data_IF_847392079855
#
_entry.id   IF_847392079855
#
_cell.length_a   1.000
_cell.length_b   1.000
_cell.length_c   1.000
_cell.angle_alpha   90.00
_cell.angle_beta   90.00
_cell.angle_gamma   90.00
#
_symmetry.space_group_name_H-M   'P 1'
#
loop_
_entity.id
_entity.type
_entity.pdbx_description
1 polymer ?
#
# COMPACT_ATOMS: atom_id res chain seq x y z
N UNK A 1 -4.98 53.95 -0.20
CA UNK A 1 -3.57 52.33 -0.29
C UNK A 1 -4.42 51.31 -0.13
N UNK A 2 -5.18 50.56 -1.20
CA UNK A 2 -5.13 49.10 -0.65
C UNK A 2 -4.32 48.51 -0.72
N UNK A 3 -4.54 47.82 0.68
CA UNK A 3 -3.08 46.66 1.12
C UNK A 3 -3.69 45.46 0.01
N UNK A 4 -2.74 45.14 -0.91
CA UNK A 4 -2.79 43.82 -1.55
C UNK A 4 -2.13 42.95 -0.16
N UNK A 5 -3.32 41.89 0.21
CA UNK A 5 -3.01 40.78 0.72
C UNK A 5 -2.53 39.60 -0.23
N UNK A 6 -1.16 40.16 0.09
CA UNK A 6 -0.38 38.61 -1.09
C UNK A 6 -0.53 37.06 0.00
N UNK A 7 -1.31 36.49 -0.39
CA UNK A 7 -1.51 35.15 -0.33
C UNK A 7 -0.15 34.89 -0.50
N UNK A 8 0.35 34.40 0.95
CA UNK A 8 1.14 33.44 1.12
C UNK A 8 0.92 32.03 0.70
N UNK A 9 -0.02 31.41 -0.64
CA UNK A 9 0.33 30.08 -0.76
C UNK A 9 1.32 29.61 -0.44
N UNK A 10 2.46 29.12 0.26
CA UNK A 10 3.21 28.05 0.31
C UNK A 10 3.15 27.31 -0.83
N UNK A 11 4.02 27.56 -1.75
CA UNK A 11 4.39 26.26 -2.70
C UNK A 11 5.15 25.09 -2.04
N UNK A 12 3.87 23.89 -1.58
CA UNK A 12 3.58 23.04 -1.24
C UNK A 12 4.41 21.90 -2.15
N UNK A 13 5.98 21.76 -2.21
CA UNK A 13 6.74 21.05 -2.91
C UNK A 13 6.11 19.86 -3.77
N UNK A 14 6.63 19.73 -4.91
CA UNK A 14 6.09 18.57 -5.84
C UNK A 14 6.69 17.25 -5.55
N UNK A 15 7.82 17.01 -4.72
CA UNK A 15 8.05 16.56 -4.35
C UNK A 15 7.55 15.67 -3.03
N UNK A 16 7.08 16.57 -2.19
CA UNK A 16 6.29 16.40 -0.82
C UNK A 16 4.75 15.59 -1.58
N UNK A 17 4.52 16.35 -2.57
CA UNK A 17 3.08 15.58 -3.07
C UNK A 17 3.33 14.35 -3.74
N UNK A 18 4.27 14.06 -4.30
CA UNK A 18 4.26 12.47 -5.02
C UNK A 18 4.70 11.53 -3.81
N UNK A 19 5.22 12.20 -2.65
CA UNK A 19 5.73 11.57 -1.74
C UNK A 19 4.09 11.24 -0.93
N UNK A 20 3.75 11.73 -0.40
CA UNK A 20 2.11 11.95 -0.08
C UNK A 20 1.22 10.78 -0.64
N UNK A 21 1.43 10.33 -1.96
CA UNK A 21 1.06 9.21 -3.00
C UNK A 21 1.41 8.08 -2.00
N UNK A 22 2.43 7.96 -1.49
CA UNK A 22 2.99 6.60 -1.00
C UNK A 22 2.70 6.29 0.44
N UNK A 23 1.42 7.17 1.10
CA UNK A 23 0.71 7.18 2.10
C UNK A 23 2.21 6.48 3.31
N UNK A 24 2.98 6.85 3.49
CA UNK A 24 4.36 6.68 4.84
C UNK A 24 3.78 6.42 5.69
N UNK A 25 3.16 7.21 6.42
CA UNK A 25 2.68 6.19 8.05
C UNK A 25 1.29 4.96 7.71
N UNK A 26 1.31 4.93 6.68
CA UNK A 26 0.51 3.28 6.24
C UNK A 26 1.64 2.20 6.21
N UNK A 27 2.47 2.64 5.19
CA UNK A 27 3.36 1.80 4.90
C UNK A 27 4.13 1.49 6.15
N UNK A 28 4.95 2.33 6.68
CA UNK A 28 5.46 1.68 7.96
C UNK A 28 4.85 0.54 8.67
N UNK A 29 3.59 0.49 8.45
CA UNK A 29 3.48 -0.71 9.16
C UNK A 29 3.83 -1.85 8.30
N UNK A 30 3.58 -1.82 7.10
CA UNK A 30 3.94 -2.79 6.42
C UNK A 30 5.15 -2.94 6.20
N UNK A 31 6.03 -2.47 6.04
CA UNK A 31 7.87 -2.07 6.08
C UNK A 31 7.85 -2.81 7.57
N UNK A 32 7.35 -2.57 8.67
CA UNK A 32 7.47 -3.28 10.27
C UNK A 32 7.71 -4.57 10.02
N UNK A 33 6.20 -5.02 9.32
CA UNK A 33 5.75 -6.42 9.68
C UNK A 33 6.50 -7.49 8.59
N UNK A 34 6.81 -6.83 7.40
CA UNK A 34 7.85 -7.63 6.45
C UNK A 34 9.31 -8.01 7.03
N UNK A 35 9.62 -6.77 8.10
CA UNK A 35 10.89 -6.55 8.52
C UNK A 35 10.82 -7.96 10.01
N UNK A 36 9.65 -8.29 10.46
CA UNK A 36 9.40 -8.65 11.60
C UNK A 36 9.63 -10.16 11.22
N UNK A 37 8.70 -10.44 10.38
CA UNK A 37 9.11 -11.61 8.97
C UNK A 37 10.38 -12.01 8.78
N UNK A 38 11.26 -10.95 8.28
CA UNK A 38 12.38 -11.60 7.74
C UNK A 38 13.21 -11.72 8.80
N UNK A 39 13.07 -11.47 10.36
CA UNK A 39 13.93 -11.39 11.31
C UNK A 39 13.43 -12.88 11.91
N UNK A 40 12.38 -13.51 11.57
CA UNK A 40 11.61 -14.93 12.46
C UNK A 40 12.32 -15.74 10.92
N UNK A 41 12.25 -15.66 9.72
CA UNK A 41 12.97 -16.32 9.00
C UNK A 41 14.56 -16.73 8.90
N UNK A 42 15.26 -15.62 9.59
CA UNK A 42 16.79 -15.58 9.47
C UNK A 42 17.46 -16.66 10.18
N UNK A 43 18.45 -17.35 9.61
CA UNK A 43 19.12 -17.67 10.54
C UNK A 43 20.55 -17.17 10.96
N UNK A 44 21.19 -17.39 12.01
CA UNK A 44 21.89 -16.68 12.85
C UNK A 44 23.14 -17.13 12.12
N UNK A 45 24.17 -15.99 11.47
CA UNK A 45 23.98 -14.66 11.60
C UNK A 45 23.10 -13.68 10.62
N UNK A 46 23.11 -13.28 11.35
CA UNK A 46 21.45 -11.78 10.58
C UNK A 46 22.25 -11.43 8.99
N UNK A 47 21.83 -11.50 8.13
CA UNK A 47 22.36 -10.61 7.67
C UNK A 47 21.55 -9.25 7.00
N UNK A 48 21.97 -7.94 7.66
CA UNK A 48 21.37 -6.79 7.97
C UNK A 48 21.39 -6.51 6.73
N UNK A 49 22.32 -6.29 5.15
CA UNK A 49 22.23 -6.11 3.90
C UNK A 49 20.61 -6.49 3.42
N UNK A 50 20.73 -8.00 3.20
CA UNK A 50 19.12 -8.53 2.76
C UNK A 50 18.27 -8.15 3.44
N UNK A 51 17.79 -7.86 5.44
CA UNK A 51 16.84 -7.10 5.75
C UNK A 51 16.52 -5.69 5.48
N UNK A 52 18.02 -4.70 5.05
CA UNK A 52 17.37 -3.39 4.28
C UNK A 52 16.98 -3.55 2.72
N UNK A 53 17.41 -4.93 2.28
CA UNK A 53 16.56 -4.73 0.70
C UNK A 53 15.10 -5.23 0.96
N UNK A 54 14.77 -6.21 2.18
CA UNK A 54 13.48 -6.12 2.49
C UNK A 54 12.45 -5.51 2.50
N UNK A 55 13.36 -4.01 3.86
CA UNK A 55 12.85 -3.03 4.23
C UNK A 55 12.15 -1.86 2.93
N UNK A 56 13.18 -1.51 2.10
CA UNK A 56 13.26 -0.68 0.83
C UNK A 56 12.48 -1.37 0.20
N UNK A 57 12.85 -2.37 -0.51
CA UNK A 57 12.02 -3.21 -1.49
C UNK A 57 10.24 -3.45 -1.26
N UNK A 58 9.82 -3.67 -0.43
CA UNK A 58 8.70 -4.05 0.49
C UNK A 58 8.19 -2.97 0.63
N UNK A 59 8.61 -1.43 1.30
CA UNK A 59 8.01 -0.11 1.16
C UNK A 59 7.78 0.37 0.41
N UNK A 60 8.77 0.47 -1.29
CA UNK A 60 8.61 1.03 -2.38
C UNK A 60 7.28 0.20 -3.22
N UNK A 61 7.38 -0.96 -3.16
CA UNK A 61 5.63 -2.22 -3.73
C UNK A 61 4.48 -1.34 -2.89
N UNK A 62 4.58 -1.32 -1.39
CA UNK A 62 3.64 -1.04 -0.93
C UNK A 62 2.92 0.77 -1.12
N UNK A 63 4.16 1.26 -1.22
CA UNK A 63 3.99 2.90 -1.56
C UNK A 63 3.36 3.08 -3.07
N UNK A 64 4.25 2.33 -4.28
CA UNK A 64 3.67 2.19 -5.49
C UNK A 64 1.46 1.65 -5.43
N UNK A 65 2.10 0.57 -4.63
CA UNK A 65 0.35 0.29 -4.45
C UNK A 65 -0.76 1.02 -3.60
N UNK A 66 0.05 1.88 -2.63
CA UNK A 66 -0.96 2.83 -2.08
C UNK A 66 -1.28 4.48 -3.12
N UNK A 67 -0.17 4.64 -4.27
CA UNK A 67 -0.48 5.78 -5.06
C UNK A 67 -1.41 5.13 -6.05
N UNK A 68 -0.84 3.82 -6.93
CA UNK A 68 -2.23 3.49 -7.49
C UNK A 68 -3.65 3.40 -6.55
N UNK A 69 -3.68 2.94 -5.73
CA UNK A 69 -5.13 3.51 -5.43
C UNK A 69 -5.36 4.67 -4.76
N UNK A 70 -4.58 5.47 -4.64
CA UNK A 70 -5.18 6.75 -4.85
C UNK A 70 -5.39 7.44 -6.13
N UNK A 71 -4.95 6.97 -7.41
CA UNK A 71 -5.64 7.19 -8.73
C UNK A 71 -6.80 6.70 -8.42
N UNK A 72 -6.81 5.04 -8.44
CA UNK A 72 -8.37 4.88 -8.71
C UNK A 72 -9.22 5.17 -8.06
N UNK A 73 -9.31 5.92 -6.43
CA UNK A 73 -10.36 6.37 -5.87
C UNK A 73 -10.07 8.49 -6.00
N UNK A 74 -9.25 8.66 -6.98
CA UNK A 74 -9.28 10.10 -7.01
C UNK A 74 -11.24 10.57 -7.07
N UNK A 75 -12.02 10.21 -7.93
CA UNK A 75 -13.36 10.67 -7.97
C UNK A 75 -13.89 10.53 -6.69
N UNK A 76 -13.83 9.55 -5.84
CA UNK A 76 -14.71 9.54 -4.55
C UNK A 76 -14.03 10.51 -3.37
N UNK A 77 -12.75 10.42 -3.35
CA UNK A 77 -11.40 11.43 -2.80
C UNK A 77 -12.43 12.89 -2.66
N UNK A 78 -12.60 13.41 -3.93
CA UNK A 78 -13.04 14.89 -4.20
C UNK A 78 -14.34 14.83 -3.48
N UNK A 79 -14.87 13.92 -3.29
CA UNK A 79 -16.46 14.32 -2.72
C UNK A 79 -16.43 14.01 -1.02
N UNK A 80 -15.25 13.79 -0.09
CA UNK A 80 -14.56 12.85 0.93
C UNK A 80 -14.21 14.22 1.63
N UNK A 81 -14.28 14.56 2.51
CA UNK A 81 -14.35 15.76 3.19
C UNK A 81 -13.10 15.19 4.62
N UNK A 82 -12.50 14.18 4.74
CA UNK A 82 -11.48 13.74 4.63
C UNK A 82 -10.48 14.15 3.67
N UNK A 83 -10.81 13.49 2.55
CA UNK A 83 -9.70 13.33 1.64
C UNK A 83 -9.44 13.86 0.39
N UNK A 84 -10.50 14.99 0.28
CA UNK A 84 -10.62 16.18 -0.68
C UNK A 84 -9.52 17.20 -0.85
N UNK A 85 -8.38 16.79 0.53
CA UNK A 85 -7.49 17.92 0.41
C UNK A 85 -5.82 16.99 -0.22
N UNK A 86 -6.63 15.76 -0.06
CA UNK A 86 -4.69 15.12 -1.15
C UNK A 86 -4.47 15.70 -2.05
N UNK A 87 -3.14 15.70 -2.89
CA UNK A 87 -2.91 16.30 -3.65
C UNK A 87 -3.33 15.65 -5.35
N UNK A 88 -4.52 14.96 -5.46
CA UNK A 88 -4.67 14.10 -6.47
C UNK A 88 -5.99 15.11 -6.45
N UNK A 89 -7.38 15.01 -5.72
CA UNK A 89 -8.37 15.18 -5.89
C UNK A 89 -7.92 17.15 -5.86
N UNK A 90 -7.08 17.55 -5.24
CA UNK A 90 -6.93 18.81 -5.14
C UNK A 90 -6.41 19.54 -6.60
N UNK A 91 -6.22 18.16 -7.56
CA UNK A 91 -5.34 18.93 -8.89
C UNK A 91 -3.38 19.17 -9.18
N UNK A 92 -3.31 19.05 -7.73
CA UNK A 92 -2.00 19.30 -7.96
C UNK A 92 -0.57 17.93 -8.29
N UNK A 93 -1.33 16.92 -8.39
CA UNK A 93 -0.77 15.51 -9.26
C UNK A 93 -1.87 15.22 -10.63
N UNK A 94 -1.59 15.21 -11.73
CA UNK A 94 -2.54 14.49 -12.46
C UNK A 94 -2.72 12.79 -12.33
N UNK A 95 -3.97 12.31 -12.93
CA UNK A 95 -3.84 10.59 -12.47
C UNK A 95 -2.36 10.04 -13.72
N UNK A 96 -2.19 10.61 -14.64
CA UNK A 96 -1.44 10.23 -15.79
C UNK A 96 0.22 10.12 -14.76
N UNK A 97 0.35 11.61 -14.45
CA UNK A 97 1.66 11.01 -13.26
C UNK A 97 1.59 10.30 -12.37
N UNK A 98 0.58 10.43 -11.68
CA UNK A 98 0.14 9.32 -10.18
C UNK A 98 0.45 7.85 -10.89
N UNK A 99 -0.48 7.66 -11.91
CA UNK A 99 0.25 6.07 -12.82
C UNK A 99 1.49 5.69 -12.56
N UNK A 100 2.18 6.48 -13.51
CA UNK A 100 3.58 6.59 -13.81
C UNK A 100 4.36 6.45 -12.61
N UNK A 101 4.07 7.33 -11.68
CA UNK A 101 4.87 7.14 -10.27
C UNK A 101 4.71 6.01 -9.68
N UNK A 102 3.22 5.61 -9.99
CA UNK A 102 2.99 4.48 -9.00
C UNK A 102 3.64 3.31 -9.48
N UNK A 103 3.54 2.98 -11.17
CA UNK A 103 4.23 2.01 -11.46
C UNK A 103 5.63 1.71 -11.26
N UNK A 104 6.49 3.61 -11.73
CA UNK A 104 8.39 3.28 -11.64
C UNK A 104 8.39 2.85 -9.51
N UNK A 105 7.41 3.17 -9.06
CA UNK A 105 7.87 3.00 -7.07
C UNK A 105 7.37 1.50 -7.65
N UNK A 106 6.65 0.89 -7.64
CA UNK A 106 6.41 -0.52 -6.94
C UNK A 106 7.63 -1.58 -8.40
N UNK A 107 8.06 -1.06 -9.53
CA UNK A 107 8.64 -1.33 -10.00
C UNK A 107 10.30 -1.56 -9.69
N UNK A 108 10.59 -0.30 -8.88
CA UNK A 108 12.10 -0.44 -8.40
C UNK A 108 11.91 -0.77 -6.97
N UNK A 109 11.23 -1.30 -6.38
CA UNK A 109 10.98 -2.07 -5.17
C UNK A 109 11.10 -3.32 -5.99
N UNK A 110 10.35 -4.08 -6.72
CA UNK A 110 10.12 -5.67 -7.21
C UNK A 110 11.75 -5.61 -7.91
N UNK A 111 12.56 -4.65 -8.25
CA UNK A 111 13.75 -4.78 -8.74
C UNK A 111 14.77 -5.41 -7.65
N UNK A 112 14.42 -4.63 -6.69
CA UNK A 112 15.28 -4.48 -5.47
C UNK A 112 14.57 -5.48 -4.29
N UNK A 113 13.98 -6.00 -4.56
CA UNK A 113 13.36 -7.47 -4.00
C UNK A 113 14.45 -8.79 -4.67
N UNK A 114 14.33 -8.66 -6.08
CA UNK A 114 14.44 -9.63 -6.92
C UNK A 114 16.32 -9.43 -6.91
N UNK A 115 16.58 -8.46 -6.81
CA UNK A 115 18.34 -8.50 -6.74
C UNK A 115 18.92 -8.57 -5.40
N UNK A 116 18.33 -8.24 -4.28
CA UNK A 116 18.75 -8.31 -3.19
C UNK A 116 18.52 -9.16 -1.77
N UNK A 117 17.10 -9.98 -2.49
CA UNK A 117 16.89 -10.91 -1.90
C UNK A 117 16.58 -12.30 -2.40
N UNK A 118 15.71 -12.53 -2.57
CA UNK A 118 15.12 -13.88 -3.62
C UNK A 118 13.96 -13.08 -4.32
N UNK A 119 13.69 -14.60 -5.52
CA UNK A 119 12.78 -14.26 -6.47
C UNK A 119 11.44 -14.68 -5.59
N UNK A 120 11.22 -15.60 -4.63
CA UNK A 120 10.28 -15.56 -4.19
C UNK A 120 9.59 -14.52 -3.13
N UNK A 121 11.10 -13.92 -2.37
CA UNK A 121 9.70 -12.36 -2.27
C UNK A 121 9.30 -11.61 -2.72
N UNK A 122 10.21 -11.28 -4.20
CA UNK A 122 9.91 -10.53 -5.02
C UNK A 122 8.37 -10.97 -5.84
N UNK A 123 7.82 -12.40 -6.48
CA UNK A 123 6.97 -13.31 -6.54
C UNK A 123 5.48 -12.46 -5.69
N UNK A 124 6.00 -12.98 -4.41
CA UNK A 124 4.86 -12.84 -3.25
C UNK A 124 4.61 -11.40 -3.23
N UNK A 125 5.66 -10.08 -3.39
CA UNK A 125 5.36 -8.85 -3.36
C UNK A 125 4.66 -8.32 -5.03
N UNK A 126 5.15 -8.89 -5.96
CA UNK A 126 4.12 -8.33 -7.23
C UNK A 126 2.95 -9.21 -6.98
N UNK A 127 2.70 -10.10 -6.27
CA UNK A 127 1.56 -11.06 -6.19
C UNK A 127 0.36 -10.19 -5.04
N UNK A 128 0.88 -9.22 -4.59
CA UNK A 128 0.46 -8.43 -3.38
C UNK A 128 0.40 -7.43 -4.24
N UNK A 129 0.68 -6.72 -5.12
CA UNK A 129 0.34 -5.48 -5.65
C UNK A 129 -0.47 -5.52 -6.55
N UNK A 130 -0.29 -6.35 -7.31
CA UNK A 130 -1.50 -6.77 -8.65
C UNK A 130 -2.80 -7.66 -7.03
N UNK A 131 -2.90 -7.83 -6.78
CA UNK A 131 -4.14 -8.10 -6.19
C UNK A 131 -5.03 -7.41 -5.53
N UNK A 132 -3.93 -6.11 -5.11
CA UNK A 132 -4.51 -5.50 -4.49
C UNK A 132 -5.09 -4.16 -5.12
N UNK A 133 -4.24 -4.13 -6.17
CA UNK A 133 -4.43 -3.12 -7.15
C UNK A 133 -5.64 -3.30 -8.52
N UNK A 134 -5.40 -4.70 -8.33
CA UNK A 134 -6.25 -5.35 -9.98
C UNK A 134 -7.86 -5.71 -9.37
N UNK A 135 -7.62 -6.50 -7.90
CA UNK A 135 -8.50 -7.41 -7.41
C UNK A 135 -9.40 -6.42 -6.28
N UNK A 136 -8.55 -6.07 -5.71
CA UNK A 136 -9.37 -5.75 -4.18
C UNK A 136 -9.80 -4.08 -3.90
N UNK A 137 -8.65 -3.00 -4.91
CA UNK A 137 -9.33 -1.42 -5.13
C UNK A 137 -10.66 -1.42 -6.51
N UNK A 138 -10.97 -2.21 -6.88
CA UNK A 138 -11.95 -2.39 -8.15
C UNK A 138 -13.52 -2.62 -6.62
N UNK A 139 -13.09 -4.29 -6.70
CA UNK A 139 -14.14 -4.67 -5.51
C UNK A 139 -14.92 -3.91 -4.49
N UNK A 140 -13.78 -3.30 -4.00
CA UNK A 140 -14.27 -2.02 -3.07
C UNK A 140 -15.15 -0.86 -2.67
N UNK A 141 -15.26 -0.92 -4.49
CA UNK A 141 -16.13 -0.28 -4.72
C UNK A 141 -17.65 -0.76 -5.41
N UNK A 142 -17.57 -2.21 -4.99
CA UNK A 142 -19.05 -3.09 -5.66
C UNK A 142 -19.54 -3.77 -4.89
N UNK A 143 -18.21 -4.11 -3.54
CA UNK A 143 -19.16 -5.47 -2.92
C UNK A 143 -18.79 -5.13 -1.29
N UNK A 144 -19.53 -5.41 -0.59
CA UNK A 144 -18.95 -5.55 1.04
C UNK A 144 -17.99 -6.59 0.97
N UNK A 145 -17.90 -7.78 0.09
CA UNK A 145 -16.93 -8.71 0.55
C UNK A 145 -15.62 -8.43 -0.18
N UNK A 146 -15.26 -7.33 -0.61
CA UNK A 146 -14.00 -6.64 -0.49
C UNK A 146 -12.96 -6.54 0.69
N UNK A 147 -13.48 -6.57 1.28
CA UNK A 147 -13.07 -6.53 2.96
C UNK A 147 -12.36 -7.77 3.81
N UNK A 148 -12.90 -8.73 2.92
CA UNK A 148 -11.84 -10.47 3.14
C UNK A 148 -10.97 -10.41 1.87
N UNK A 149 -11.61 -9.69 0.78
CA UNK A 149 -10.62 -10.12 -0.19
C UNK A 149 -9.55 -8.94 0.01
N UNK A 150 -9.27 -7.74 0.42
CA UNK A 150 -8.72 -7.06 0.90
C UNK A 150 -7.91 -7.47 1.92
N UNK A 151 -7.95 -8.39 2.62
CA UNK A 151 -7.42 -8.58 4.10
C UNK A 151 -6.43 -9.66 3.47
N UNK A 152 -6.23 -10.41 2.47
CA UNK A 152 -5.23 -11.21 2.19
C UNK A 152 -3.94 -10.50 1.31
N UNK A 153 -3.75 -9.22 0.78
CA UNK A 153 -2.93 -8.66 0.29
C UNK A 153 -2.26 -8.09 1.80
N UNK A 154 -3.13 -7.46 2.57
CA UNK A 154 -2.79 -6.76 4.06
C UNK A 154 -1.89 -8.12 4.84
N UNK A 155 -1.75 -9.33 4.68
CA UNK A 155 -1.25 -10.42 5.63
C UNK A 155 0.00 -10.82 4.81
N UNK A 156 0.09 -10.35 3.70
CA UNK A 156 1.20 -11.11 3.09
C UNK A 156 2.69 -10.65 2.83
N UNK A 157 2.93 -9.11 3.83
CA UNK A 157 3.81 -8.86 4.49
C UNK A 157 5.19 -9.26 4.76
N UNK A 158 4.68 -10.15 6.08
CA UNK A 158 5.54 -10.91 6.96
C UNK A 158 5.68 -12.22 6.07
N UNK A 159 5.29 -12.21 5.04
CA UNK A 159 5.47 -13.58 4.60
C UNK A 159 6.84 -13.06 3.33
N UNK A 160 6.84 -12.07 2.83
CA UNK A 160 7.84 -11.61 1.98
C UNK A 160 8.90 -11.48 2.69
N UNK A 161 8.99 -11.11 4.05
CA UNK A 161 9.94 -10.88 5.03
C UNK A 161 10.81 -12.58 5.22
N UNK A 162 10.12 -13.13 5.66
CA UNK A 162 10.11 -14.67 5.58
C UNK A 162 10.57 -15.26 4.67
N UNK A 163 10.14 -15.42 3.32
CA UNK A 163 10.65 -15.74 1.75
C UNK A 163 11.72 -15.27 1.58
N UNK A 164 12.28 -14.12 2.07
CA UNK A 164 13.21 -13.22 1.60
C UNK A 164 14.48 -14.02 2.67
N UNK A 165 14.53 -14.35 3.79
CA UNK A 165 15.23 -15.03 4.45
C UNK A 165 15.60 -16.34 3.85
N UNK A 166 14.81 -17.39 3.56
CA UNK A 166 14.61 -18.32 3.27
C UNK A 166 14.39 -19.10 2.11
N UNK A 167 14.17 -18.65 1.42
CA UNK A 167 14.15 -18.28 -0.63
C UNK A 167 12.87 -19.10 -0.96
N UNK A 168 12.01 -19.90 0.26
CA UNK A 168 11.19 -21.02 -0.08
C UNK A 168 9.88 -20.28 0.73
N UNK A 169 8.54 -20.81 0.03
CA UNK A 169 7.30 -20.29 0.67
C UNK A 169 6.96 -22.14 1.46
N UNK A 170 7.79 -21.73 2.93
CA UNK A 170 7.54 -22.76 3.83
C UNK A 170 5.62 -22.62 4.67
N UNK A 171 5.67 -23.95 6.12
CA UNK A 171 4.49 -23.71 6.21
C UNK A 171 5.09 -22.39 7.62
N UNK A 172 5.40 -22.07 7.74
CA UNK A 172 5.77 -21.00 8.85
C UNK A 172 5.64 -19.64 7.82
N UNK A 173 6.08 -19.33 6.90
CA UNK A 173 5.60 -18.25 6.03
C UNK A 173 3.99 -18.44 6.19
N UNK A 174 3.09 -19.28 5.98
CA UNK A 174 1.79 -19.70 6.01
C UNK A 174 0.99 -19.38 7.52
N UNK A 175 1.54 -20.02 8.41
CA UNK A 175 1.46 -19.66 9.75
C UNK A 175 1.94 -17.95 9.84
N UNK A 176 2.32 -17.02 9.25
CA UNK A 176 2.79 -15.72 9.94
C UNK A 176 1.48 -15.30 8.82
N UNK A 177 0.90 -15.56 7.69
CA UNK A 177 0.20 -14.84 6.69
C UNK A 177 -1.08 -15.15 7.81
N UNK A 178 -1.43 -16.57 8.31
CA UNK A 178 -2.68 -17.09 8.98
C UNK A 178 -2.90 -15.94 10.15
N UNK A 179 -1.98 -15.71 10.63
CA UNK A 179 -2.02 -15.26 12.38
C UNK A 179 -2.32 -13.56 12.05
N UNK A 180 -2.00 -12.94 10.97
CA UNK A 180 -2.08 -11.44 10.58
C UNK A 180 -3.02 -11.38 9.93
N UNK A 181 -3.81 -11.72 9.14
CA UNK A 181 -4.84 -12.50 8.37
C UNK A 181 -6.11 -12.59 9.49
N UNK A 182 -6.37 -13.15 10.51
CA UNK A 182 -7.02 -13.48 11.33
C UNK A 182 -7.09 -12.27 12.06
N UNK A 183 -6.59 -12.31 12.77
CA UNK A 183 -5.82 -10.62 13.29
C UNK A 183 -6.80 -9.87 12.84
N UNK A 184 -6.73 -9.54 11.45
CA UNK A 184 -7.34 -8.31 10.88
C UNK A 184 -8.86 -8.58 10.28
N UNK A 185 -9.61 -9.68 10.94
CA UNK A 185 -10.94 -9.59 10.59
C UNK A 185 -11.67 -9.06 11.32
N UNK A 186 -11.75 -9.26 12.93
CA UNK A 186 -12.49 -8.80 13.86
C UNK A 186 -12.74 -7.13 13.42
N UNK A 187 -11.52 -6.53 13.02
CA UNK A 187 -11.33 -5.06 13.01
C UNK A 187 -12.05 -4.44 12.17
N UNK A 188 -12.18 -5.24 10.68
CA UNK A 188 -13.04 -5.04 9.50
C UNK A 188 -14.49 -5.14 9.70
N UNK A 189 -15.13 -6.45 10.38
CA UNK A 189 -16.41 -6.59 10.11
C UNK A 189 -16.96 -5.64 11.18
N UNK A 190 -16.42 -4.46 12.46
CA UNK A 190 -17.26 -3.84 12.77
C UNK A 190 -17.55 -2.46 12.47
N UNK A 191 -16.85 -2.50 11.18
CA UNK A 191 -17.43 -1.15 10.08
C UNK A 191 -17.85 -1.75 8.86
N UNK A 192 -18.87 -2.22 8.67
CA UNK A 192 -19.59 -2.41 7.57
C UNK A 192 -19.82 -0.45 7.00
N UNK A 193 -20.09 -0.03 7.64
CA UNK A 193 -20.79 1.41 6.70
C UNK A 193 -19.60 2.26 6.12
N UNK A 194 -19.26 2.18 5.89
CA UNK A 194 -18.64 2.66 4.63
C UNK A 194 -18.69 2.57 3.04
N UNK A 195 -19.50 1.32 3.10
CA UNK A 195 -19.84 0.31 1.52
C UNK A 195 -21.01 1.35 1.64
N UNK A 196 -22.24 1.64 2.76
CA UNK A 196 -23.32 2.09 2.52
C UNK A 196 -23.63 3.49 2.15
N UNK A 197 -22.39 4.06 2.95
CA UNK A 197 -22.38 5.69 2.87
C UNK A 197 -21.72 5.86 0.81
N UNK A 198 -21.06 5.14 0.05
CA UNK A 198 -20.54 4.93 -1.16
C UNK A 198 -21.69 4.86 -2.13
N UNK A 199 -22.44 3.44 -1.73
CA UNK A 199 -23.57 3.40 -2.60
C UNK A 199 -24.53 4.13 -2.31
N UNK A 200 -24.90 5.03 -1.53
CA UNK A 200 -25.96 6.02 -1.15
C UNK A 200 -25.84 7.09 -2.20
N UNK A 201 -24.33 7.39 -1.96
CA UNK A 201 -24.08 8.78 -2.67
C UNK A 201 -23.87 8.46 -4.26
N UNK A 202 -24.28 7.22 -5.03
CA UNK A 202 -24.37 6.96 -6.42
C UNK A 202 -25.81 6.65 -6.71
N UNK A 203 -26.45 6.40 -5.81
CA UNK A 203 -27.99 6.37 -5.98
C UNK A 203 -28.41 4.94 -6.44
N UNK A 204 -27.34 4.01 -6.34
CA UNK A 204 -27.92 2.41 -6.10
C UNK A 204 -28.06 2.08 -5.00
N UNK A 205 -28.65 3.01 -4.18
CA UNK A 205 -29.64 2.53 -2.83
C UNK A 205 -30.53 3.76 -2.73
#
# INVERSE_FOLDING_TARGET
MKGTAVALTAERSRFLDFFALTKPRLNSLTVATAGVGYFLGATSPIDLLMMLHVLVGSGLVAGGAAAFNQVAERDIDETMARTKLRPMPMGRVSPNEGRIFAGIVAAVGLVVLVVGTTVVAATVAATTLISYVLIYTPLKRRTSWATIIGAFPGALPPVIGWTAARGALTIEAWVLFGIVFLWQLPTFMHFPGCTAAILKSRGCL
#
